data_IF_373447400148
#
_entry.id   IF_373447400148
#
_cell.length_a   1.000
_cell.length_b   1.000
_cell.length_c   1.000
_cell.angle_alpha   90.00
_cell.angle_beta   90.00
_cell.angle_gamma   90.00
#
_symmetry.space_group_name_H-M   'P 1'
#
loop_
_entity.id
_entity.type
_entity.pdbx_description
1 polymer ?
#
# COMPACT_ATOMS: atom_id res chain seq x y z
N UNK A 1 44.40 -11.20 -26.20
CA UNK A 1 43.48 -11.85 -26.36
C UNK A 1 43.42 -11.84 -25.31
N UNK A 2 42.10 -11.33 -24.38
CA UNK A 2 41.62 -11.94 -22.87
C UNK A 2 41.05 -10.64 -22.01
N UNK A 3 40.27 -10.22 -22.79
CA UNK A 3 38.89 -9.47 -21.92
C UNK A 3 37.53 -9.93 -22.44
N UNK A 4 37.65 -11.11 -21.73
CA UNK A 4 36.63 -11.38 -21.22
C UNK A 4 36.06 -10.13 -20.44
N UNK A 5 35.47 -9.33 -20.37
CA UNK A 5 34.68 -8.66 -19.70
C UNK A 5 33.42 -8.73 -20.10
N UNK A 6 33.32 -9.80 -19.19
CA UNK A 6 32.01 -10.58 -18.87
C UNK A 6 31.48 -8.96 -18.38
N UNK A 7 30.24 -8.85 -18.67
CA UNK A 7 29.43 -7.96 -18.13
C UNK A 7 28.87 -8.85 -17.24
N UNK A 8 29.75 -8.83 -15.63
CA UNK A 8 28.67 -9.16 -14.52
C UNK A 8 27.73 -8.11 -14.38
N UNK A 9 26.57 -8.53 -14.77
CA UNK A 9 25.09 -7.94 -14.80
C UNK A 9 25.17 -7.74 -13.05
N UNK A 10 25.11 -6.92 -12.36
CA UNK A 10 25.02 -7.21 -11.25
C UNK A 10 24.07 -7.48 -10.41
N UNK A 11 24.25 -8.63 -9.96
CA UNK A 11 23.01 -9.42 -9.45
C UNK A 11 22.30 -8.91 -8.08
N UNK A 12 22.52 -7.53 -8.18
CA UNK A 12 22.16 -7.46 -6.80
C UNK A 12 21.37 -6.07 -7.36
N UNK A 13 20.86 -6.07 -8.77
CA UNK A 13 19.69 -5.15 -8.90
C UNK A 13 18.80 -6.40 -9.87
N UNK A 14 18.56 -7.39 -8.83
CA UNK A 14 17.47 -8.38 -9.08
C UNK A 14 15.71 -7.55 -9.19
N UNK A 15 15.56 -6.91 -10.33
CA UNK A 15 14.23 -6.45 -10.74
C UNK A 15 13.37 -7.78 -10.32
N UNK A 16 13.56 -8.60 -11.05
CA UNK A 16 12.62 -9.83 -10.24
C UNK A 16 12.19 -9.84 -8.58
N UNK A 17 13.40 -9.72 -7.93
CA UNK A 17 13.41 -9.85 -6.40
C UNK A 17 12.25 -8.69 -5.76
N UNK A 18 12.71 -7.10 -6.80
CA UNK A 18 11.83 -6.07 -6.14
C UNK A 18 10.56 -5.85 -6.89
N UNK A 19 9.77 -6.74 -7.95
CA UNK A 19 8.39 -7.18 -8.00
C UNK A 19 7.95 -8.35 -7.21
N UNK A 20 8.65 -9.09 -6.42
CA UNK A 20 8.46 -10.35 -5.70
C UNK A 20 8.48 -9.77 -4.38
N UNK A 21 8.73 -8.39 -4.06
CA UNK A 21 8.67 -8.00 -2.13
C UNK A 21 7.65 -6.93 -2.53
N UNK A 22 7.38 -6.22 -3.55
CA UNK A 22 6.12 -5.45 -3.53
C UNK A 22 4.66 -6.06 -3.77
N UNK A 23 4.74 -7.60 -4.38
CA UNK A 23 3.49 -8.37 -4.28
C UNK A 23 3.03 -8.23 -3.35
N UNK A 24 4.03 -9.06 -2.34
CA UNK A 24 4.09 -9.21 -0.94
C UNK A 24 3.39 -8.00 -0.17
N UNK A 25 3.70 -6.72 -0.29
CA UNK A 25 3.51 -5.51 0.39
C UNK A 25 1.83 -5.33 -0.18
N UNK A 26 2.12 -5.30 -1.10
CA UNK A 26 0.12 -5.48 -2.11
C UNK A 26 -0.49 -6.29 -1.29
N UNK A 27 -0.40 -7.64 -1.03
CA UNK A 27 -1.16 -8.07 -0.36
C UNK A 27 -1.15 -8.12 1.17
N UNK A 28 0.22 -7.74 1.95
CA UNK A 28 -0.27 -6.90 3.27
C UNK A 28 -0.77 -5.89 3.26
N UNK A 29 -1.06 -5.08 2.66
CA UNK A 29 -2.18 -3.81 2.78
C UNK A 29 -3.34 -3.89 2.11
N UNK A 30 -4.20 -5.25 1.79
CA UNK A 30 -5.16 -5.49 1.50
C UNK A 30 -5.69 -6.22 3.08
N UNK A 31 -5.14 -6.11 3.92
CA UNK A 31 -5.63 -6.95 5.08
C UNK A 31 -5.80 -5.69 6.12
N UNK A 32 -5.25 -4.65 6.37
CA UNK A 32 -6.19 -3.28 6.85
C UNK A 32 -7.08 -2.47 6.19
N UNK A 33 -6.82 -2.62 4.38
CA UNK A 33 -7.83 -2.23 3.69
C UNK A 33 -9.10 -3.51 4.12
N UNK A 34 -9.08 -4.26 3.91
CA UNK A 34 -10.76 -4.60 4.66
C UNK A 34 -10.89 -4.74 5.94
N UNK A 35 -9.83 -4.65 6.81
CA UNK A 35 -10.75 -3.76 8.36
C UNK A 35 -11.45 -3.07 8.38
N UNK A 36 -10.45 -2.17 7.67
CA UNK A 36 -11.42 -0.01 7.70
C UNK A 36 -12.65 -0.66 6.96
N UNK A 37 -12.82 -1.65 5.93
CA UNK A 37 -13.89 -1.81 5.15
C UNK A 37 -15.28 -2.37 6.04
N UNK A 38 -14.50 -3.56 6.82
CA UNK A 38 -15.82 -4.40 8.10
C UNK A 38 -15.62 -3.22 9.18
N UNK A 39 -15.12 -2.00 9.11
CA UNK A 39 -15.19 -1.16 10.05
C UNK A 39 -16.05 -0.08 9.86
N UNK A 40 -16.32 -0.07 8.32
CA UNK A 40 -17.41 0.83 8.01
C UNK A 40 -18.65 0.33 8.12
N UNK A 41 -18.84 -1.09 8.09
CA UNK A 41 -20.26 -1.87 8.19
C UNK A 41 -20.99 -1.88 9.91
N UNK A 42 -19.48 -2.12 10.32
CA UNK A 42 -19.89 -1.37 11.85
C UNK A 42 -20.07 -0.47 12.76
N UNK A 43 -19.57 0.81 11.98
CA UNK A 43 -19.40 1.97 12.68
C UNK A 43 -20.81 2.72 11.83
N UNK A 44 -20.81 2.57 10.68
CA UNK A 44 -21.09 3.23 9.06
C UNK A 44 -20.53 4.43 8.91
N UNK A 45 -19.43 5.16 9.79
CA UNK A 45 -18.91 5.83 9.42
C UNK A 45 -17.96 5.99 8.27
N UNK A 46 -18.72 6.79 7.33
CA UNK A 46 -17.67 7.29 5.49
C UNK A 46 -16.19 7.10 5.46
N UNK A 47 -15.58 7.55 6.86
CA UNK A 47 -13.81 7.90 6.52
C UNK A 47 -13.57 6.50 6.54
N UNK A 48 -14.08 5.31 7.13
CA UNK A 48 -13.69 3.80 7.41
C UNK A 48 -13.95 3.77 5.76
N UNK A 49 -14.89 4.23 5.40
CA UNK A 49 -15.39 3.56 3.65
C UNK A 49 -14.18 4.27 2.82
N UNK A 50 -14.13 5.45 2.89
CA UNK A 50 -12.81 6.11 1.82
C UNK A 50 -11.70 5.75 1.88
N UNK A 51 -11.00 5.50 3.33
CA UNK A 51 -9.79 4.72 3.74
C UNK A 51 -9.50 3.21 3.36
N UNK A 52 -10.80 2.59 3.38
CA UNK A 52 -10.58 0.79 3.13
C UNK A 52 -10.92 1.08 1.50
N UNK A 53 -11.13 2.01 0.81
CA UNK A 53 -11.85 1.97 -0.79
C UNK A 53 -9.76 2.64 -1.48
N UNK A 54 -9.53 3.63 -0.55
CA UNK A 54 -7.83 4.27 -1.19
C UNK A 54 -7.12 2.87 -1.17
N UNK A 55 -7.10 2.43 0.07
CA UNK A 55 -5.90 1.21 0.33
C UNK A 55 -6.44 0.27 -1.19
N UNK A 56 -7.69 -0.36 -0.99
CA UNK A 56 -7.85 -1.39 -1.99
C UNK A 56 -7.10 -0.88 -3.22
N UNK A 57 -7.55 0.36 -3.92
CA UNK A 57 -7.08 0.83 -5.07
C UNK A 57 -5.48 1.58 -4.81
N UNK A 58 -4.98 1.35 -4.06
CA UNK A 58 -3.57 0.76 -3.49
C UNK A 58 -3.08 -0.11 -3.89
N UNK A 59 -3.58 -1.00 -3.34
CA UNK A 59 -3.53 -2.24 -3.93
C UNK A 59 -3.11 -3.10 -5.48
N UNK A 60 -4.22 -2.63 -5.68
CA UNK A 60 -4.88 -2.86 -7.24
C UNK A 60 -3.65 -2.50 -8.20
N UNK A 61 -3.24 -1.02 -7.49
CA UNK A 61 -2.11 -0.36 -8.99
C UNK A 61 -0.60 -1.30 -8.65
N UNK A 62 -0.54 -1.93 -7.62
CA UNK A 62 1.06 -2.51 -7.10
C UNK A 62 0.84 -3.87 -8.14
N UNK A 63 -0.05 -4.33 -7.33
CA UNK A 63 -0.14 -5.48 -8.26
C UNK A 63 -0.40 -5.69 -10.03
N UNK A 64 -1.03 -4.62 -10.53
CA UNK A 64 -0.99 -4.34 -11.80
C UNK A 64 0.10 -3.62 -12.13
N UNK A 65 0.99 -3.34 -11.45
CA UNK A 65 2.73 -3.21 -11.81
C UNK A 65 2.30 -1.95 -12.33
N UNK A 66 1.56 -1.11 -12.12
CA UNK A 66 0.74 0.94 -12.45
C UNK A 66 1.89 1.54 -11.49
N UNK A 67 2.76 0.74 -10.36
CA UNK A 67 3.26 2.21 -9.72
C UNK A 67 4.71 2.78 -10.20
N UNK A 68 4.71 2.43 -11.14
CA UNK A 68 6.49 3.45 -11.42
C UNK A 68 5.10 4.62 -12.52
N UNK A 69 3.77 4.72 -13.05
CA UNK A 69 3.50 5.85 -13.21
C UNK A 69 2.45 6.14 -12.81
N UNK A 70 1.63 5.98 -11.38
CA UNK A 70 0.86 6.31 -10.31
C UNK A 70 1.69 6.19 -8.88
N UNK A 71 2.97 6.82 -8.60
CA UNK A 71 4.20 6.44 -7.66
C UNK A 71 3.40 7.76 -6.90
N UNK A 72 3.41 9.22 -7.41
CA UNK A 72 2.34 10.02 -6.09
C UNK A 72 0.77 9.65 -5.59
N UNK A 73 0.34 9.04 -6.49
CA UNK A 73 -0.98 8.60 -6.05
C UNK A 73 -1.18 7.06 -4.81
N UNK A 74 -0.04 6.45 -5.26
CA UNK A 74 -0.04 5.40 -4.03
C UNK A 74 0.55 6.36 -3.48
N UNK A 75 1.49 7.00 -2.97
CA UNK A 75 2.09 7.43 -1.91
C UNK A 75 0.74 8.57 -1.06
N UNK A 76 0.43 9.50 -1.56
CA UNK A 76 -0.96 10.02 -1.20
C UNK A 76 -2.07 9.03 -0.79
N UNK A 77 -2.36 7.85 -1.63
CA UNK A 77 -3.69 7.19 -0.77
C UNK A 77 -3.22 6.66 0.56
N UNK A 78 -1.56 5.98 0.59
CA UNK A 78 -1.24 5.25 2.20
C UNK A 78 -1.25 6.64 3.01
N UNK A 79 -0.60 7.43 2.70
CA UNK A 79 -0.91 8.67 3.77
C UNK A 79 -2.03 9.45 4.26
N UNK A 80 -3.15 9.67 3.46
CA UNK A 80 -3.83 10.11 3.67
C UNK A 80 -5.16 8.82 4.37
N UNK A 81 -5.12 7.91 3.55
CA UNK A 81 -5.80 6.40 4.64
C UNK A 81 -5.17 6.47 6.32
N UNK A 82 -3.64 6.22 6.04
CA UNK A 82 -3.43 6.38 7.55
C UNK A 82 -3.55 7.18 8.36
N UNK A 83 -3.51 8.57 7.87
CA UNK A 83 -4.01 9.89 8.82
C UNK A 83 -5.45 10.11 9.00
N UNK A 84 -6.30 9.40 7.96
CA UNK A 84 -7.92 9.27 7.97
C UNK A 84 -8.21 8.34 9.41
N UNK A 85 -7.59 7.36 8.80
CA UNK A 85 -7.83 6.16 10.31
C UNK A 85 -7.30 6.76 11.80
N UNK A 86 -5.90 6.85 11.69
CA UNK A 86 -5.08 7.23 12.86
C UNK A 86 -6.19 8.62 13.76
N UNK A 87 -6.66 9.50 12.46
CA UNK A 87 -7.39 10.73 13.78
C UNK A 87 -8.87 9.91 14.24
N UNK A 88 -9.30 9.03 13.25
CA UNK A 88 -11.01 8.41 13.88
C UNK A 88 -10.26 7.66 15.02
N UNK A 89 -9.52 7.03 15.04
CA UNK A 89 -9.18 6.09 16.21
C UNK A 89 -8.76 7.46 17.78
N UNK A 90 -8.06 8.18 17.28
CA UNK A 90 -7.94 9.81 18.22
C UNK A 90 -9.00 10.21 18.55
N UNK A 91 -9.88 10.64 17.93
CA UNK A 91 -11.56 10.85 18.04
C UNK A 91 -12.22 9.83 19.00
N UNK A 92 -12.29 8.54 18.74
CA UNK A 92 -12.85 7.62 19.16
C UNK A 92 -12.25 7.52 20.76
N UNK A 93 -11.04 7.37 20.81
CA UNK A 93 -10.15 7.82 22.15
C UNK A 93 -10.64 8.54 22.96
N UNK A 94 -11.05 9.71 22.40
CA UNK A 94 -11.06 10.99 23.58
C UNK A 94 -12.61 11.12 23.57
N UNK A 95 -13.52 10.52 22.82
CA UNK A 95 -15.23 10.76 23.21
C UNK A 95 -15.20 8.87 24.14
N UNK A 96 -14.52 8.48 24.25
CA UNK A 96 -14.62 7.16 24.94
C UNK A 96 -14.40 7.61 26.59
N UNK A 97 -13.12 8.47 27.00
CA UNK A 97 -12.83 8.89 28.03
C UNK A 97 -13.72 10.08 28.53
#
# INVERSE_FOLDING_TARGET
MGVEAQTIRDACLQPERTELSWRRTAFSMLAPAFLALRGWFHYGEWPYAVAGLLLISCALLILLDQRCKNQLYVSFSVVTSSLALGLLFIFHLFIAV
#
